data_IF_701140976124
#
_entry.id   IF_701140976124
#
_cell.length_a   1.000
_cell.length_b   1.000
_cell.length_c   1.000
_cell.angle_alpha   90.00
_cell.angle_beta   90.00
_cell.angle_gamma   90.00
#
_symmetry.space_group_name_H-M   'P 1'
#
loop_
_entity.id
_entity.type
_entity.pdbx_description
1 polymer ?
#
# COMPACT_ATOMS: atom_id res chain seq x y z
N UNK A 1 -18.26 -69.25 46.24
CA UNK A 1 -17.76 -68.00 46.57
C UNK A 1 -17.09 -67.82 45.41
N UNK A 2 -16.97 -67.01 44.52
CA UNK A 2 -16.49 -66.41 43.39
C UNK A 2 -16.29 -65.19 43.83
N UNK A 3 -15.25 -64.31 44.07
CA UNK A 3 -15.06 -62.44 43.91
C UNK A 3 -15.81 -62.15 42.26
N UNK A 4 -16.54 -61.85 42.11
CA UNK A 4 -17.05 -61.27 40.69
C UNK A 4 -16.22 -59.48 41.02
N UNK A 5 -15.30 -59.49 40.82
CA UNK A 5 -14.51 -58.11 40.26
C UNK A 5 -14.94 -57.17 39.28
N UNK A 6 -15.74 -56.01 39.46
CA UNK A 6 -16.51 -54.90 38.08
C UNK A 6 -14.79 -54.55 37.25
N UNK A 7 -14.67 -55.57 35.73
CA UNK A 7 -14.38 -54.93 34.99
C UNK A 7 -13.62 -53.56 34.90
N UNK A 8 -13.23 -52.33 35.47
CA UNK A 8 -12.72 -51.63 35.29
C UNK A 8 -12.44 -51.01 33.78
N UNK A 9 -13.54 -50.09 33.37
CA UNK A 9 -13.87 -49.66 31.82
C UNK A 9 -13.03 -48.49 31.96
N UNK A 10 -12.09 -48.66 30.65
CA UNK A 10 -10.63 -47.79 30.69
C UNK A 10 -11.41 -46.77 29.85
N UNK A 11 -11.77 -45.64 30.42
CA UNK A 11 -12.38 -44.30 29.99
C UNK A 11 -11.34 -43.73 28.88
N UNK A 12 -11.25 -44.65 28.06
CA UNK A 12 -10.88 -43.63 26.21
C UNK A 12 -10.48 -42.53 26.13
N UNK A 13 -9.73 -41.42 26.81
CA UNK A 13 -10.07 -40.39 26.32
C UNK A 13 -10.36 -39.50 24.93
N UNK A 14 -10.89 -39.38 23.99
CA UNK A 14 -11.34 -39.12 22.75
C UNK A 14 -10.51 -37.84 22.80
N UNK A 15 -9.43 -38.27 21.43
CA UNK A 15 -8.48 -36.86 21.34
C UNK A 15 -9.31 -36.75 19.99
N UNK A 16 -9.91 -35.10 20.08
CA UNK A 16 -10.49 -34.40 18.77
C UNK A 16 -9.16 -34.10 17.99
N UNK A 17 -8.81 -34.44 16.79
CA UNK A 17 -8.05 -34.04 15.18
C UNK A 17 -9.14 -33.23 15.07
N UNK A 18 -8.79 -31.12 14.93
CA UNK A 18 -8.90 -30.73 13.80
C UNK A 18 -8.64 -31.32 12.38
N UNK A 19 -8.61 -31.25 11.51
CA UNK A 19 -8.17 -31.62 10.30
C UNK A 19 -8.96 -30.39 9.30
N UNK A 20 -8.18 -29.47 8.82
CA UNK A 20 -8.56 -28.22 8.43
C UNK A 20 -8.32 -29.00 7.10
N UNK A 21 -9.72 -28.68 6.55
CA UNK A 21 -10.10 -29.42 5.32
C UNK A 21 -9.67 -28.72 4.12
N UNK A 22 -9.45 -27.61 3.94
CA UNK A 22 -8.69 -26.81 3.22
C UNK A 22 -7.33 -26.11 2.91
N UNK A 23 -6.66 -26.60 2.68
CA UNK A 23 -5.13 -26.86 3.02
C UNK A 23 -5.04 -25.59 1.66
N UNK A 24 -5.68 -26.21 0.31
CA UNK A 24 -5.46 -25.57 -0.86
C UNK A 24 -5.84 -24.42 -1.26
N UNK A 25 -6.81 -23.74 -0.28
CA UNK A 25 -7.48 -22.81 -0.41
C UNK A 25 -6.74 -21.53 1.04
N UNK A 26 -6.21 -22.52 1.70
CA UNK A 26 -5.30 -21.79 2.75
C UNK A 26 -4.14 -20.76 2.37
N UNK A 27 -3.33 -21.85 1.13
CA UNK A 27 -2.38 -21.67 0.19
C UNK A 27 -2.63 -20.14 -0.74
N UNK A 28 -4.05 -20.86 -1.26
CA UNK A 28 -4.45 -19.98 -1.88
C UNK A 28 -4.88 -17.99 -1.48
N UNK A 29 -5.35 -18.68 -0.28
CA UNK A 29 -5.68 -17.13 0.11
C UNK A 29 -4.43 -16.02 1.01
N UNK A 30 -3.31 -16.97 1.15
CA UNK A 30 -1.93 -16.07 1.35
C UNK A 30 -1.36 -15.83 -0.17
N UNK A 31 -0.89 -16.59 -0.83
CA UNK A 31 -0.90 -15.97 -2.31
C UNK A 31 -1.65 -14.36 -2.80
N UNK A 32 -2.89 -14.42 -2.19
CA UNK A 32 -3.36 -13.60 -2.92
C UNK A 32 -3.62 -12.60 -1.80
N UNK A 33 -3.32 -12.37 -0.94
CA UNK A 33 -3.40 -11.14 0.11
C UNK A 33 -1.43 -11.10 -0.08
N UNK A 34 -0.39 -11.45 -0.79
CA UNK A 34 0.44 -11.25 -0.66
C UNK A 34 1.13 -10.54 -2.23
N UNK A 35 0.21 -10.71 -3.29
CA UNK A 35 -0.24 -9.87 -4.19
C UNK A 35 -0.89 -8.94 -4.21
N UNK A 36 -1.59 -8.84 -3.34
CA UNK A 36 -2.63 -7.34 -2.80
C UNK A 36 -1.25 -6.51 -2.51
N UNK A 37 -0.69 -7.08 -1.23
CA UNK A 37 0.18 -6.22 -0.44
C UNK A 37 0.73 -5.54 -1.29
N UNK A 38 1.46 -6.42 -2.36
CA UNK A 38 2.73 -5.95 -3.50
C UNK A 38 1.89 -4.73 -4.13
N UNK A 39 0.98 -4.98 -4.24
CA UNK A 39 0.19 -4.16 -5.76
C UNK A 39 0.15 -2.82 -4.42
N UNK A 40 -0.33 -2.86 -3.38
CA UNK A 40 -0.78 -1.70 -2.62
C UNK A 40 0.68 -0.49 -2.73
N UNK A 41 2.14 -1.45 -2.01
CA UNK A 41 3.14 -0.71 -1.75
C UNK A 41 3.54 -0.32 -3.40
N UNK A 42 2.65 -0.81 -4.10
CA UNK A 42 3.41 -0.26 -5.45
C UNK A 42 2.97 0.90 -5.65
N UNK A 43 1.82 0.97 -5.83
CA UNK A 43 0.80 1.94 -6.12
C UNK A 43 0.70 2.97 -5.44
N UNK A 44 1.09 2.59 -3.87
CA UNK A 44 1.54 4.00 -2.83
C UNK A 44 3.28 4.45 -3.53
N UNK A 45 3.60 4.02 -4.07
CA UNK A 45 5.55 4.50 -4.17
C UNK A 45 5.25 5.52 -5.90
N UNK A 46 4.02 4.74 -6.65
CA UNK A 46 3.28 5.29 -8.18
C UNK A 46 3.05 6.79 -7.35
N UNK A 47 1.72 6.46 -6.33
CA UNK A 47 1.41 8.66 -5.80
C UNK A 47 2.19 9.30 -5.18
N UNK A 48 3.34 8.74 -4.20
CA UNK A 48 4.36 9.59 -3.98
C UNK A 48 5.27 9.86 -5.24
N UNK A 49 5.59 9.48 -5.65
CA UNK A 49 6.58 9.89 -6.77
C UNK A 49 5.90 10.59 -8.02
N UNK A 50 4.50 10.09 -7.99
CA UNK A 50 3.71 11.65 -8.54
C UNK A 50 3.45 12.63 -7.63
N UNK A 51 3.22 13.00 -6.37
CA UNK A 51 3.35 14.09 -6.11
C UNK A 51 1.43 13.81 -5.58
N UNK A 52 0.83 12.61 -5.54
CA UNK A 52 -0.09 12.87 -4.97
C UNK A 52 -0.12 11.98 -3.56
N UNK A 53 -1.12 10.90 -3.06
CA UNK A 53 -1.63 10.58 -2.08
C UNK A 53 -2.42 9.20 -2.44
N UNK A 54 -2.22 8.23 -1.94
CA UNK A 54 -3.04 7.15 -1.92
C UNK A 54 -3.90 6.83 -0.46
N UNK A 55 -5.38 6.38 -0.67
CA UNK A 55 -6.26 6.20 0.58
C UNK A 55 -6.31 5.08 0.41
N UNK A 56 -6.44 4.54 1.19
CA UNK A 56 -6.71 2.93 1.51
C UNK A 56 -8.20 3.03 2.78
N UNK A 57 -9.48 2.85 2.50
CA UNK A 57 -10.67 3.27 3.37
C UNK A 57 -10.87 1.26 3.57
N UNK A 58 -10.81 1.14 4.79
CA UNK A 58 -12.11 -0.66 5.37
C UNK A 58 -12.72 -0.18 5.27
N UNK A 59 -13.89 1.03 5.73
CA UNK A 59 -15.21 0.72 5.67
C UNK A 59 -15.91 1.80 5.09
N UNK A 60 -17.01 2.03 4.83
CA UNK A 60 -17.58 3.38 4.41
C UNK A 60 -17.50 4.23 4.90
N UNK A 61 -17.32 4.44 6.31
CA UNK A 61 -17.18 5.35 6.91
C UNK A 61 -15.90 6.10 7.19
N UNK A 62 -15.11 5.69 6.91
CA UNK A 62 -13.77 5.74 6.94
C UNK A 62 -13.50 6.77 5.29
N UNK A 63 -13.94 5.90 4.37
CA UNK A 63 -13.95 6.22 2.91
C UNK A 63 -14.69 7.75 2.70
N UNK A 64 -15.60 7.76 3.28
CA UNK A 64 -16.41 9.20 3.73
C UNK A 64 -15.90 10.21 4.00
N UNK A 65 -15.05 10.10 5.53
CA UNK A 65 -14.01 10.73 6.11
C UNK A 65 -13.03 11.25 5.14
N UNK A 66 -12.28 10.14 4.79
CA UNK A 66 -11.39 10.52 3.68
C UNK A 66 -11.83 11.81 2.61
N UNK A 67 -12.61 11.09 1.79
CA UNK A 67 -13.27 11.91 0.64
C UNK A 67 -13.00 13.43 0.87
N UNK A 68 -13.46 13.65 2.21
CA UNK A 68 -13.34 15.32 3.05
C UNK A 68 -12.14 15.83 2.82
N UNK A 69 -11.16 14.56 3.31
CA UNK A 69 -9.83 14.92 3.46
C UNK A 69 -9.24 15.38 1.76
N UNK A 70 -9.57 14.82 0.71
CA UNK A 70 -9.08 14.58 -0.95
C UNK A 70 -9.76 15.97 -1.45
N UNK A 71 -10.71 16.43 -0.99
CA UNK A 71 -11.84 17.37 -1.23
C UNK A 71 -11.24 18.81 -0.92
N UNK A 72 -10.82 18.96 0.46
CA UNK A 72 -9.28 19.71 1.39
C UNK A 72 -7.99 20.21 0.20
N UNK A 73 -7.45 18.74 -0.14
CA UNK A 73 -6.58 18.61 -0.98
C UNK A 73 -6.39 19.02 -2.40
N UNK A 74 -7.61 18.91 -2.76
CA UNK A 74 -7.45 19.44 -4.41
C UNK A 74 -7.76 21.30 -4.25
N UNK A 75 -8.68 21.35 -3.58
CA UNK A 75 -9.24 22.47 -3.08
C UNK A 75 -7.22 23.79 -2.93
N UNK A 76 -6.52 22.77 -2.18
CA UNK A 76 -5.52 23.45 -2.20
C UNK A 76 -3.86 23.10 -3.21
N UNK A 77 -4.90 22.72 -4.22
CA UNK A 77 -3.43 22.73 -5.36
C UNK A 77 -3.25 23.78 -5.82
N UNK A 78 -1.51 23.59 -5.90
CA UNK A 78 -1.18 24.67 -6.73
C UNK A 78 -0.15 24.29 -8.04
N UNK A 79 0.07 25.19 -9.22
CA UNK A 79 1.13 24.97 -10.21
C UNK A 79 1.90 26.07 -9.70
N UNK A 80 3.38 25.55 -10.01
CA UNK A 80 4.62 25.88 -9.32
C UNK A 80 5.62 25.96 -10.91
N UNK A 81 5.89 26.65 -11.47
CA UNK A 81 6.69 26.70 -12.34
C UNK A 81 8.32 27.45 -12.08
N UNK A 82 9.06 26.63 -12.17
CA UNK A 82 9.96 26.96 -12.64
C UNK A 82 11.14 26.71 -13.90
N UNK A 83 12.07 27.94 -13.83
CA UNK A 83 13.47 27.78 -14.91
C UNK A 83 14.14 26.42 -14.67
N UNK A 84 14.50 25.67 -15.10
CA UNK A 84 15.58 24.57 -14.82
C UNK A 84 16.68 25.28 -15.48
N UNK A 85 17.96 24.98 -14.72
CA UNK A 85 19.32 25.73 -15.23
C UNK A 85 19.84 25.36 -16.11
N UNK A 86 19.76 23.92 -16.32
CA UNK A 86 20.32 23.40 -17.66
C UNK A 86 19.22 23.18 -18.67
N UNK A 87 19.51 23.71 -19.65
CA UNK A 87 18.45 23.50 -20.51
C UNK A 87 17.76 22.02 -21.09
N UNK A 88 16.71 21.99 -21.88
CA UNK A 88 16.34 20.21 -21.65
C UNK A 88 16.82 20.14 -22.95
N UNK A 89 17.00 21.10 -24.28
CA UNK A 89 17.86 20.33 -25.17
C UNK A 89 19.14 19.38 -24.87
N UNK A 90 20.22 20.13 -23.90
CA UNK A 90 21.70 19.90 -23.45
C UNK A 90 21.31 18.02 -22.66
N UNK A 91 19.72 17.41 -22.65
CA UNK A 91 19.77 16.42 -21.11
C UNK A 91 19.79 15.30 -22.48
N UNK A 92 20.75 13.72 -21.44
CA UNK A 92 21.06 12.88 -21.96
C UNK A 92 19.15 11.86 -22.16
N UNK A 93 19.49 10.85 -23.14
CA UNK A 93 17.91 10.41 -23.51
C UNK A 93 18.14 9.75 -21.46
N UNK A 94 16.08 9.83 -21.34
CA UNK A 94 16.20 8.87 -20.37
C UNK A 94 16.87 9.62 -19.26
N UNK A 95 17.20 11.02 -19.10
CA UNK A 95 17.68 11.82 -17.54
C UNK A 95 16.68 11.39 -17.28
N UNK A 96 16.58 11.35 -15.55
CA UNK A 96 15.88 12.40 -14.86
C UNK A 96 16.27 12.81 -13.98
N UNK A 97 15.23 14.23 -13.99
CA UNK A 97 15.77 14.88 -13.05
C UNK A 97 15.12 15.27 -11.57
N UNK A 98 15.19 15.46 -10.48
CA UNK A 98 14.59 15.59 -9.50
C UNK A 98 14.13 16.98 -8.73
N UNK A 99 13.00 16.97 -8.52
CA UNK A 99 12.55 18.02 -8.18
C UNK A 99 12.50 18.21 -6.42
N UNK A 100 12.59 19.23 -5.99
CA UNK A 100 12.07 19.20 -4.32
C UNK A 100 11.63 20.92 -3.90
N UNK A 101 10.72 20.20 -3.37
CA UNK A 101 9.78 21.75 -2.98
C UNK A 101 9.62 21.75 -1.57
N UNK A 102 9.53 22.99 -0.79
CA UNK A 102 9.48 23.12 0.50
C UNK A 102 9.14 24.57 0.81
N UNK A 103 8.76 24.56 1.85
CA UNK A 103 7.63 25.82 2.39
C UNK A 103 8.27 26.39 3.34
N UNK A 104 8.35 27.62 3.88
CA UNK A 104 9.06 28.11 4.71
C UNK A 104 8.59 28.33 5.87
N UNK A 105 6.90 27.63 5.93
CA UNK A 105 5.84 27.89 6.86
C UNK A 105 5.78 26.37 7.38
N UNK A 106 5.86 26.36 9.04
CA UNK A 106 5.93 25.47 9.26
C UNK A 106 4.74 24.77 10.00
N UNK A 107 4.46 23.44 9.90
CA UNK A 107 2.93 22.19 10.09
C UNK A 107 2.28 22.13 8.96
N UNK A 108 3.02 22.13 7.98
CA UNK A 108 2.23 21.89 6.41
C UNK A 108 2.53 20.81 6.34
N UNK A 109 2.15 19.87 5.62
CA UNK A 109 2.12 19.04 4.67
C UNK A 109 2.38 19.07 3.23
N UNK A 110 3.57 18.64 3.04
CA UNK A 110 3.31 18.88 1.27
C UNK A 110 3.56 17.91 0.70
N UNK A 111 2.66 17.32 -0.55
CA UNK A 111 2.57 16.42 -1.29
C UNK A 111 2.99 16.98 -2.94
N UNK A 112 4.26 17.00 -3.68
CA UNK A 112 4.40 17.33 -4.63
C UNK A 112 5.55 16.16 -5.49
N UNK A 113 5.20 16.26 -6.66
CA UNK A 113 6.09 15.36 -7.73
C UNK A 113 7.83 15.40 -7.76
N UNK A 114 8.32 14.32 -7.40
CA UNK A 114 9.60 14.17 -7.02
C UNK A 114 10.83 14.39 -8.27
N UNK A 115 10.39 14.41 -8.82
CA UNK A 115 11.14 14.61 -10.65
C UNK A 115 10.71 14.34 -11.76
N UNK A 116 10.87 14.29 -12.82
CA UNK A 116 10.65 14.25 -14.53
C UNK A 116 11.56 13.60 -15.17
N UNK A 117 11.11 12.76 -16.13
CA UNK A 117 12.33 12.16 -17.58
C UNK A 117 12.45 13.63 -18.41
N UNK A 118 13.61 14.05 -18.70
CA UNK A 118 13.82 15.16 -19.45
C UNK A 118 13.65 15.11 -20.51
N UNK A 119 13.16 15.83 -21.34
CA UNK A 119 12.62 15.11 -22.77
C UNK A 119 14.01 15.66 -23.58
N UNK A 120 15.31 14.68 -23.97
CA UNK A 120 16.11 15.55 -25.18
C UNK A 120 15.40 15.75 -26.68
N UNK A 121 15.57 16.97 -26.58
CA UNK A 121 15.35 17.66 -28.47
C UNK A 121 15.82 16.76 -29.18
N UNK A 122 16.07 15.86 -29.57
CA UNK A 122 16.34 15.64 -31.01
C UNK A 122 15.39 15.22 -31.62
N UNK A 123 15.10 16.51 -32.37
CA UNK A 123 13.93 16.52 -33.17
C UNK A 123 14.80 16.30 -34.42
#
# INVERSE_FOLDING_TARGET
MYPSEPREEIRRRKIYVIVDTDIAMRRQRKKYEAETNQSEKWLASLADTTGGMMVLASSEAEMIEQGARVAREIDAQYVVAYRPKRPLALSAKGEFRSIKVAIRRGGLQIHARKGYVAKSEKR
#
